data_IF_416357989700
#
_entry.id   IF_416357989700
#
_cell.length_a   1.000
_cell.length_b   1.000
_cell.length_c   1.000
_cell.angle_alpha   90.00
_cell.angle_beta   90.00
_cell.angle_gamma   90.00
#
_symmetry.space_group_name_H-M   'P 1'
#
loop_
_entity.id
_entity.type
_entity.pdbx_description
1 polymer ?
#
# COMPACT_ATOMS: atom_id res chain seq x y z
N UNK A 1 -5.37 18.98 -51.54
CA UNK A 1 -5.88 17.78 -50.89
C UNK A 1 -4.79 18.02 -48.98
N UNK A 2 -4.86 18.40 -48.43
CA UNK A 2 -3.96 18.54 -47.17
C UNK A 2 -4.57 17.57 -46.52
N UNK A 3 -3.62 16.70 -45.96
CA UNK A 3 -3.87 15.30 -45.11
C UNK A 3 -3.54 15.90 -43.58
N UNK A 4 -4.62 16.51 -42.95
CA UNK A 4 -4.82 16.80 -41.42
C UNK A 4 -4.38 15.51 -40.45
N UNK A 5 -2.89 15.19 -40.32
CA UNK A 5 -2.94 14.46 -39.26
C UNK A 5 -3.00 14.55 -37.92
N UNK A 6 -4.15 14.22 -37.15
CA UNK A 6 -4.50 14.19 -35.68
C UNK A 6 -3.25 13.60 -34.76
N UNK A 7 -2.18 14.77 -34.53
CA UNK A 7 -1.39 14.19 -33.19
C UNK A 7 -2.34 14.05 -31.67
N UNK A 8 -2.38 13.37 -31.72
CA UNK A 8 -3.71 12.62 -30.25
C UNK A 8 -2.25 13.00 -29.54
N UNK A 9 -2.22 13.48 -28.31
CA UNK A 9 -0.80 13.60 -27.48
C UNK A 9 -1.67 12.60 -26.66
N UNK A 10 -0.56 11.71 -26.37
CA UNK A 10 -0.72 10.67 -25.68
C UNK A 10 -0.44 10.83 -23.74
N UNK A 11 -2.20 11.33 -23.37
CA UNK A 11 -2.03 11.68 -21.97
C UNK A 11 -1.26 10.20 -21.36
N UNK A 12 -0.42 10.61 -20.86
CA UNK A 12 0.59 9.32 -20.18
C UNK A 12 -0.23 9.39 -18.91
N UNK A 13 -1.34 7.93 -18.58
CA UNK A 13 -2.19 7.63 -18.17
C UNK A 13 -1.29 6.80 -16.98
N UNK A 14 -1.78 7.11 -15.61
CA UNK A 14 -1.52 6.41 -14.27
C UNK A 14 -0.90 5.24 -14.76
N UNK A 15 0.32 4.25 -14.39
CA UNK A 15 0.79 3.00 -14.48
C UNK A 15 0.76 2.24 -12.89
N UNK A 16 -0.18 1.67 -12.24
CA UNK A 16 0.39 0.64 -10.93
C UNK A 16 1.53 0.27 -11.06
N UNK A 17 1.76 -0.46 -12.24
CA UNK A 17 3.30 -1.18 -12.50
C UNK A 17 4.44 0.08 -12.09
N UNK A 18 4.38 0.96 -12.74
CA UNK A 18 5.40 2.14 -13.09
C UNK A 18 5.43 2.87 -11.52
N UNK A 19 4.49 2.68 -10.90
CA UNK A 19 4.44 3.33 -9.77
C UNK A 19 5.99 2.16 -8.76
N UNK A 20 5.14 1.18 -8.98
CA UNK A 20 5.94 -0.24 -7.73
C UNK A 20 7.80 0.22 -8.34
N UNK A 21 7.72 0.27 -9.61
CA UNK A 21 8.87 0.30 -10.47
C UNK A 21 9.77 1.42 -9.14
N UNK A 22 9.45 2.25 -9.40
CA UNK A 22 9.87 3.70 -8.80
C UNK A 22 9.68 3.17 -7.80
N UNK A 23 9.38 2.80 -6.48
CA UNK A 23 8.80 2.61 -4.97
C UNK A 23 10.49 1.38 -4.72
N UNK A 24 10.49 0.30 -5.83
CA UNK A 24 11.25 -0.45 -5.72
C UNK A 24 12.63 -0.44 -5.79
N UNK A 25 12.98 1.10 -6.96
CA UNK A 25 14.33 1.38 -7.11
C UNK A 25 15.22 1.63 -6.13
N UNK A 26 16.52 1.02 -5.99
CA UNK A 26 17.40 1.32 -5.03
C UNK A 26 17.13 0.55 -4.17
N UNK A 27 16.04 -0.39 -3.81
CA UNK A 27 15.89 -1.53 -2.75
C UNK A 27 16.11 -2.40 -2.53
N UNK A 28 16.55 -3.50 -1.95
CA UNK A 28 16.70 -4.89 -1.94
C UNK A 28 15.47 -5.74 -1.31
N UNK A 29 15.00 -6.34 -1.97
CA UNK A 29 14.26 -7.52 -2.11
C UNK A 29 14.50 -8.87 -1.74
N UNK A 30 13.91 -9.67 -0.95
CA UNK A 30 15.03 -10.96 -0.75
C UNK A 30 12.92 -11.68 -1.70
N UNK A 31 13.52 -12.85 -1.89
CA UNK A 31 12.02 -13.39 -2.61
C UNK A 31 12.60 -14.88 -1.81
N UNK A 32 11.78 -15.72 -1.38
CA UNK A 32 11.67 -17.08 -0.95
C UNK A 32 11.46 -17.77 -2.13
N UNK A 33 12.44 -18.73 -2.27
CA UNK A 33 12.30 -20.39 -3.16
C UNK A 33 11.97 -21.74 -2.40
N UNK A 34 10.80 -21.89 -1.71
CA UNK A 34 10.70 -23.03 -1.34
C UNK A 34 10.65 -23.71 -2.28
N UNK A 35 11.12 -25.44 -1.70
CA UNK A 35 11.58 -26.70 -2.18
C UNK A 35 10.39 -27.01 -3.33
N UNK A 36 9.30 -26.90 -2.77
CA UNK A 36 8.00 -26.94 -3.52
C UNK A 36 7.88 -26.27 -4.72
N UNK A 37 8.63 -25.34 -4.99
CA UNK A 37 8.50 -23.96 -5.71
C UNK A 37 9.67 -24.55 -7.09
N UNK A 38 10.60 -25.00 -6.61
CA UNK A 38 12.21 -25.30 -6.98
C UNK A 38 11.10 -26.17 -9.00
N UNK A 39 10.55 -26.62 -9.16
CA UNK A 39 10.15 -27.48 -10.46
C UNK A 39 9.83 -25.77 -11.28
N UNK A 40 8.89 -25.14 -10.40
CA UNK A 40 8.31 -24.05 -11.66
C UNK A 40 9.11 -22.71 -11.49
N UNK A 41 10.61 -22.74 -10.47
CA UNK A 41 11.63 -21.48 -10.54
C UNK A 41 11.59 -20.80 -12.07
N UNK A 42 11.15 -21.07 -13.12
CA UNK A 42 11.43 -20.44 -14.18
C UNK A 42 10.50 -19.10 -14.20
N UNK A 43 9.01 -19.45 -13.39
CA UNK A 43 8.24 -18.07 -13.58
C UNK A 43 8.55 -16.80 -12.39
N UNK A 44 9.82 -17.30 -11.96
CA UNK A 44 10.62 -15.98 -11.23
C UNK A 44 11.21 -15.24 -12.09
N UNK A 45 11.68 -15.66 -13.44
CA UNK A 45 12.38 -14.85 -13.95
C UNK A 45 12.08 -13.35 -14.56
N UNK A 46 10.37 -13.66 -15.22
CA UNK A 46 10.31 -11.77 -16.02
C UNK A 46 9.95 -11.09 -14.54
N UNK A 47 9.79 -11.60 -13.05
CA UNK A 47 9.61 -10.73 -12.54
C UNK A 47 11.03 -10.54 -11.22
N UNK A 48 11.73 -11.32 -11.46
CA UNK A 48 13.31 -11.07 -10.73
C UNK A 48 14.15 -9.73 -12.12
N UNK A 49 13.72 -9.85 -13.49
CA UNK A 49 14.48 -9.22 -14.67
C UNK A 49 13.48 -7.60 -14.46
N UNK A 50 12.44 -8.00 -13.97
CA UNK A 50 11.72 -6.61 -13.95
C UNK A 50 11.63 -5.67 -12.91
N UNK A 51 12.38 -6.24 -11.97
CA UNK A 51 12.87 -5.54 -10.51
C UNK A 51 13.95 -5.12 -10.57
N UNK A 52 14.83 -5.74 -11.33
CA UNK A 52 16.20 -5.70 -11.54
C UNK A 52 16.36 -4.29 -12.36
N UNK A 53 15.85 -4.68 -13.75
CA UNK A 53 15.43 -3.91 -14.91
C UNK A 53 15.02 -2.31 -14.58
N UNK A 54 14.28 -1.96 -13.39
CA UNK A 54 13.97 -1.05 -12.56
C UNK A 54 14.84 -0.32 -11.58
N UNK A 55 15.87 -1.04 -11.27
CA UNK A 55 16.82 -0.81 -10.67
C UNK A 55 17.06 -1.29 -9.25
N UNK A 56 16.13 -2.04 -8.53
CA UNK A 56 16.02 -2.62 -7.47
C UNK A 56 17.08 -3.56 -7.59
N UNK A 57 17.59 -4.27 -6.30
CA UNK A 57 18.43 -5.57 -6.23
C UNK A 57 17.49 -6.87 -5.37
N UNK A 58 17.29 -8.20 -6.00
CA UNK A 58 17.20 -9.32 -5.56
C UNK A 58 17.89 -10.52 -5.18
N UNK A 59 17.43 -10.96 -3.78
CA UNK A 59 17.89 -11.78 -3.12
C UNK A 59 16.95 -12.90 -3.27
N UNK A 60 17.17 -13.81 -3.94
CA UNK A 60 16.67 -15.01 -4.12
C UNK A 60 17.16 -16.09 -2.98
N UNK A 61 16.16 -16.64 -2.19
CA UNK A 61 16.57 -17.43 -0.98
C UNK A 61 16.11 -18.97 -1.05
N UNK A 62 17.02 -19.91 -1.37
CA UNK A 62 16.56 -21.41 -2.00
C UNK A 62 17.44 -22.42 -0.87
N UNK A 63 17.03 -23.77 -1.04
CA UNK A 63 17.66 -24.55 -0.68
C UNK A 63 18.63 -24.91 -1.39
N UNK A 64 18.37 -25.05 -2.63
CA UNK A 64 19.04 -25.75 -3.54
C UNK A 64 19.43 -24.21 -4.56
N UNK A 65 21.07 -24.23 -4.71
CA UNK A 65 21.50 -22.67 -5.53
C UNK A 65 20.90 -22.83 -7.20
N UNK A 66 21.59 -24.05 -7.62
CA UNK A 66 21.76 -24.88 -9.12
C UNK A 66 20.66 -24.58 -9.95
N UNK A 67 19.57 -24.60 -9.73
CA UNK A 67 18.26 -24.60 -10.43
C UNK A 67 17.98 -22.81 -10.92
N UNK A 68 17.87 -22.37 -9.64
CA UNK A 68 17.54 -20.87 -9.49
C UNK A 68 18.71 -19.69 -10.39
N UNK A 69 19.87 -20.30 -9.78
CA UNK A 69 20.93 -19.45 -9.99
C UNK A 69 21.45 -19.61 -11.71
N UNK A 70 21.36 -20.81 -12.05
CA UNK A 70 20.97 -21.05 -13.80
C UNK A 70 20.00 -20.26 -14.45
N UNK A 71 18.87 -20.42 -13.72
CA UNK A 71 17.44 -19.83 -14.48
C UNK A 71 17.67 -17.98 -14.52
N UNK A 72 18.24 -17.30 -13.12
CA UNK A 72 18.68 -15.90 -13.07
C UNK A 72 19.88 -15.48 -13.33
N UNK A 73 20.61 -16.52 -14.39
CA UNK A 73 22.45 -16.11 -14.52
C UNK A 73 23.01 -15.44 -13.33
N UNK A 74 22.51 -15.86 -12.64
CA UNK A 74 22.82 -15.46 -11.03
C UNK A 74 23.92 -16.34 -10.10
N UNK A 75 24.83 -15.47 -9.66
CA UNK A 75 25.87 -16.28 -8.21
C UNK A 75 25.35 -16.96 -7.47
N UNK A 76 25.64 -18.02 -7.19
CA UNK A 76 24.96 -18.53 -5.92
C UNK A 76 25.92 -18.61 -4.72
N UNK A 77 25.51 -18.31 -3.41
CA UNK A 77 26.27 -17.97 -2.84
C UNK A 77 25.72 -18.50 -1.10
N UNK A 78 26.74 -19.89 -0.68
CA UNK A 78 25.94 -20.16 0.72
C UNK A 78 25.89 -19.45 2.23
N UNK A 79 25.14 -19.13 2.73
CA UNK A 79 24.73 -18.00 3.80
C UNK A 79 25.81 -17.93 4.88
N UNK A 80 26.42 -19.47 5.38
CA UNK A 80 27.39 -20.02 6.10
C UNK A 80 28.90 -18.96 4.84
N UNK A 81 28.96 -18.39 4.21
CA UNK A 81 30.20 -17.89 3.16
C UNK A 81 31.11 -17.06 4.32
N UNK A 82 32.25 -17.20 4.88
CA UNK A 82 33.02 -15.58 5.03
C UNK A 82 32.45 -14.32 4.34
N UNK A 83 32.50 -13.82 5.56
CA UNK A 83 31.64 -12.24 5.12
C UNK A 83 30.60 -12.11 3.81
N UNK A 84 29.48 -12.89 4.08
CA UNK A 84 28.14 -13.54 4.08
C UNK A 84 27.94 -11.49 2.89
N UNK A 85 27.78 -10.74 4.21
CA UNK A 85 26.60 -9.26 3.79
C UNK A 85 27.71 -8.70 2.87
N UNK A 86 28.96 -8.56 2.68
CA UNK A 86 29.88 -7.76 1.85
C UNK A 86 29.82 -8.66 0.37
N UNK A 87 29.60 -10.17 0.50
CA UNK A 87 29.37 -10.71 -0.72
C UNK A 87 28.58 -10.95 -1.76
N UNK A 88 27.26 -10.79 -0.62
CA UNK A 88 25.93 -10.73 -1.40
C UNK A 88 25.78 -9.01 -1.52
N UNK A 89 26.34 -8.07 -1.09
CA UNK A 89 26.69 -6.78 -1.31
C UNK A 89 27.38 -6.47 -3.15
N UNK A 90 28.09 -7.31 -2.69
CA UNK A 90 29.33 -7.26 -4.06
C UNK A 90 28.40 -7.68 -5.23
N UNK A 91 27.99 -9.17 -5.24
CA UNK A 91 27.41 -9.31 -6.31
C UNK A 91 26.00 -8.48 -6.39
N UNK A 92 25.01 -7.75 -5.74
CA UNK A 92 23.78 -7.45 -6.42
C UNK A 92 24.64 -5.70 -6.62
N UNK A 93 25.41 -5.38 -6.16
CA UNK A 93 26.18 -4.18 -7.50
C UNK A 93 26.35 -4.65 -8.44
N UNK A 94 27.31 -5.63 -8.87
CA UNK A 94 27.52 -5.92 -10.40
C UNK A 94 26.44 -6.52 -11.15
N UNK A 95 25.43 -6.98 -10.58
CA UNK A 95 24.53 -8.25 -11.82
C UNK A 95 22.62 -7.56 -11.19
N UNK A 96 22.38 -6.42 -10.05
CA UNK A 96 21.29 -6.76 -9.18
C UNK A 96 20.74 -7.74 -8.74
N UNK A 97 21.29 -8.90 -8.94
CA UNK A 97 20.77 -10.27 -8.26
C UNK A 97 21.50 -11.19 -7.70
N UNK A 98 21.36 -12.16 -6.81
CA UNK A 98 21.96 -13.16 -5.92
C UNK A 98 21.31 -13.85 -5.86
N UNK A 99 21.90 -15.10 -6.26
CA UNK A 99 20.98 -16.29 -5.12
C UNK A 99 21.80 -17.15 -3.91
N UNK A 100 21.09 -17.00 -2.94
CA UNK A 100 21.57 -17.35 -1.53
C UNK A 100 21.10 -19.00 -0.94
N UNK A 101 21.56 -19.78 -0.77
CA UNK A 101 21.22 -21.09 -0.58
C UNK A 101 21.47 -21.29 1.08
N UNK A 102 20.94 -21.97 2.04
CA UNK A 102 20.66 -22.19 3.51
C UNK A 102 20.99 -23.25 3.03
N UNK A 103 21.73 -23.62 4.29
CA UNK A 103 22.79 -25.04 4.74
C UNK A 103 21.23 -26.02 5.23
N UNK A 104 22.08 -27.37 4.85
CA UNK A 104 21.01 -28.30 4.45
C UNK A 104 20.06 -28.55 6.24
N UNK A 105 20.74 -28.26 7.58
CA UNK A 105 20.28 -28.41 8.37
C UNK A 105 19.15 -27.23 8.96
N UNK A 106 19.46 -26.05 8.28
CA UNK A 106 18.65 -24.83 8.38
C UNK A 106 16.69 -25.44 8.56
N UNK A 107 16.00 -24.92 9.24
CA UNK A 107 15.05 -25.18 9.22
C UNK A 107 14.67 -24.20 7.87
N UNK A 108 13.51 -23.97 6.99
CA UNK A 108 13.86 -23.12 5.55
C UNK A 108 13.24 -21.78 6.08
N UNK A 109 12.10 -21.39 6.94
CA UNK A 109 11.22 -20.07 7.23
C UNK A 109 12.44 -19.38 8.24
N UNK A 110 12.50 -19.83 9.37
CA UNK A 110 13.84 -19.14 10.04
C UNK A 110 15.42 -19.19 9.23
N UNK A 111 15.89 -19.47 8.40
CA UNK A 111 17.09 -19.33 7.64
C UNK A 111 16.50 -18.27 6.80
N UNK A 112 15.73 -18.33 6.11
CA UNK A 112 15.16 -17.05 5.55
C UNK A 112 14.89 -15.75 5.88
N UNK A 113 14.37 -15.91 7.23
CA UNK A 113 14.54 -14.89 8.40
C UNK A 113 15.89 -14.19 8.62
N UNK A 114 16.52 -15.19 8.87
CA UNK A 114 17.76 -15.05 9.13
C UNK A 114 18.85 -14.40 8.43
N UNK A 115 18.28 -14.50 6.71
CA UNK A 115 18.94 -14.10 6.01
C UNK A 115 18.69 -12.74 5.98
N UNK A 116 17.02 -12.34 6.08
CA UNK A 116 16.23 -11.06 5.54
C UNK A 116 17.02 -9.88 6.66
N UNK A 117 17.17 -10.42 7.82
CA UNK A 117 17.32 -9.99 8.99
C UNK A 117 19.03 -9.54 9.37
N UNK A 118 19.99 -9.87 8.87
CA UNK A 118 21.74 -10.15 8.35
C UNK A 118 22.13 -9.17 6.82
N UNK A 119 20.62 -9.14 6.01
CA UNK A 119 21.08 -8.68 5.08
C UNK A 119 20.44 -6.76 4.98
N UNK A 120 19.29 -6.75 5.95
CA UNK A 120 18.72 -5.27 6.36
C UNK A 120 17.52 -5.06 4.86
N UNK A 121 17.17 -6.25 4.66
CA UNK A 121 16.01 -6.34 3.12
C UNK A 121 14.81 -5.31 3.43
N UNK A 122 14.54 -4.29 2.35
CA UNK A 122 13.72 -3.63 2.89
C UNK A 122 11.81 -4.60 2.66
N UNK A 123 11.82 -5.92 2.16
CA UNK A 123 10.87 -6.27 1.74
C UNK A 123 11.17 -7.54 1.74
N UNK A 124 10.30 -8.74 2.19
CA UNK A 124 10.66 -10.56 2.19
C UNK A 124 9.66 -10.99 1.49
N UNK A 125 9.74 -11.36 0.40
CA UNK A 125 8.32 -12.17 -0.40
C UNK A 125 8.94 -13.84 0.30
N UNK A 126 7.20 -13.89 0.48
CA UNK A 126 7.56 -15.45 0.80
C UNK A 126 6.76 -16.25 0.13
N UNK A 127 6.97 -17.10 -0.55
CA UNK A 127 6.19 -18.12 -1.42
C UNK A 127 5.80 -18.87 -0.94
N UNK A 128 4.47 -19.20 -0.87
CA UNK A 128 3.74 -20.17 -0.23
C UNK A 128 2.44 -20.75 -0.80
N UNK A 129 2.09 -21.95 -1.15
CA UNK A 129 1.28 -22.84 -2.10
C UNK A 129 -0.61 -22.20 -1.78
N UNK A 130 -0.88 -22.15 -0.36
CA UNK A 130 -1.84 -21.43 -0.14
C UNK A 130 -1.80 -20.21 0.02
N UNK A 131 -0.91 -19.61 -0.57
CA UNK A 131 -0.82 -17.64 -0.62
C UNK A 131 -0.71 -16.76 0.75
N UNK A 132 -1.54 -15.81 0.78
CA UNK A 132 -2.26 -14.74 1.79
C UNK A 132 -2.99 -15.24 3.08
N UNK A 133 -3.01 -14.56 4.13
CA UNK A 133 -3.87 -15.02 5.29
C UNK A 133 -5.44 -15.04 4.37
N UNK A 134 -5.95 -15.85 5.01
CA UNK A 134 -7.48 -15.85 4.91
C UNK A 134 -8.35 -15.69 5.80
N UNK A 135 -9.85 -15.25 6.25
CA UNK A 135 -10.19 -15.47 7.34
C UNK A 135 -11.18 -16.50 7.67
N UNK A 136 -12.42 -17.16 8.06
CA UNK A 136 -12.83 -18.60 8.17
C UNK A 136 -13.82 -18.40 7.44
N UNK A 137 -14.21 -17.03 6.84
CA UNK A 137 -15.20 -16.86 5.42
C UNK A 137 -14.46 -17.53 4.12
N UNK A 138 -13.35 -17.50 4.10
CA UNK A 138 -12.24 -17.85 3.21
C UNK A 138 -11.85 -16.24 1.95
N UNK A 139 -12.26 -15.17 2.92
CA UNK A 139 -11.84 -13.60 2.60
C UNK A 139 -10.38 -14.04 2.74
N UNK A 140 -9.61 -13.08 1.55
CA UNK A 140 -8.39 -12.77 1.64
C UNK A 140 -8.20 -11.23 2.41
N UNK A 141 -7.00 -11.36 3.52
CA UNK A 141 -6.80 -9.95 3.98
C UNK A 141 -5.64 -9.56 3.47
N UNK A 142 -5.67 -8.59 2.15
CA UNK A 142 -4.92 -7.76 1.73
C UNK A 142 -3.65 -7.26 2.71
N UNK A 143 -3.67 -6.61 3.46
CA UNK A 143 -2.73 -6.26 4.62
C UNK A 143 -3.02 -6.68 6.20
N UNK A 144 -1.92 -6.61 6.42
CA UNK A 144 -2.18 -7.00 8.19
C UNK A 144 -1.11 -6.69 8.73
N UNK A 145 -0.95 -5.81 9.81
CA UNK A 145 -0.03 -5.42 10.65
C UNK A 145 0.13 -6.35 12.01
N UNK A 146 1.33 -6.30 12.49
CA UNK A 146 2.04 -6.69 13.49
C UNK A 146 0.72 -7.38 14.74
N UNK A 147 0.67 -5.94 15.38
CA UNK A 147 -0.53 -6.17 16.23
C UNK A 147 -1.49 -6.95 15.97
N UNK A 148 -2.25 -6.67 14.91
CA UNK A 148 -3.66 -7.57 14.36
C UNK A 148 -2.78 -9.03 13.78
N UNK A 149 -1.92 -9.56 13.26
CA UNK A 149 -1.45 -10.78 13.65
C UNK A 149 -1.31 -11.28 14.44
N UNK A 150 -0.76 -10.39 15.80
CA UNK A 150 -0.42 -10.80 17.17
C UNK A 150 -1.65 -11.59 17.81
N UNK A 151 -2.46 -10.49 17.42
CA UNK A 151 -4.33 -10.85 17.91
C UNK A 151 -4.85 -11.91 17.24
N UNK A 152 -4.62 -11.85 15.96
CA UNK A 152 -5.15 -13.43 15.28
C UNK A 152 -4.53 -14.95 16.40
N UNK A 153 -3.00 -14.76 15.63
CA UNK A 153 -2.41 -15.77 16.70
C UNK A 153 -2.49 -16.28 17.70
N UNK A 154 -2.99 -15.28 18.65
CA UNK A 154 -3.38 -15.61 20.16
C UNK A 154 -5.07 -16.11 20.26
N UNK A 155 -5.92 -15.74 19.55
CA UNK A 155 -7.21 -16.22 19.23
C UNK A 155 -6.68 -17.56 18.87
N UNK A 156 -6.09 -18.15 18.07
CA UNK A 156 -5.33 -19.54 17.97
C UNK A 156 -4.60 -20.51 18.46
N UNK A 157 -4.68 -19.89 19.64
CA UNK A 157 -3.54 -20.59 20.45
C UNK A 157 -3.82 -21.93 21.18
N UNK A 158 -5.15 -22.38 20.95
CA UNK A 158 -5.59 -23.89 20.89
C UNK A 158 -5.73 -24.54 19.81
N UNK A 159 -4.67 -24.37 18.78
CA UNK A 159 -4.19 -25.04 17.77
C UNK A 159 -2.60 -24.78 17.86
N UNK A 160 -1.76 -25.08 18.73
CA UNK A 160 0.07 -24.59 18.62
C UNK A 160 0.57 -25.16 17.43
N UNK A 161 0.05 -26.63 17.11
CA UNK A 161 1.16 -27.46 16.39
C UNK A 161 0.55 -27.61 15.01
N UNK A 162 -0.62 -26.33 14.74
CA UNK A 162 -0.84 -26.28 13.09
C UNK A 162 0.06 -25.81 12.60
N UNK A 163 0.51 -26.76 11.17
CA UNK A 163 1.44 -26.11 10.09
C UNK A 163 1.84 -24.64 10.12
N UNK A 164 0.28 -24.20 9.83
CA UNK A 164 -0.19 -22.59 9.46
C UNK A 164 0.13 -21.74 10.44
N UNK A 165 -0.51 -22.45 11.53
CA UNK A 165 -0.11 -21.40 13.05
C UNK A 165 1.40 -21.30 12.95
N UNK A 166 2.34 -22.08 12.70
CA UNK A 166 3.96 -21.73 12.98
C UNK A 166 3.86 -21.21 11.94
N UNK A 167 3.83 -21.03 10.63
CA UNK A 167 4.33 -20.22 9.48
C UNK A 167 3.87 -18.69 9.88
N UNK A 168 2.56 -18.87 10.18
CA UNK A 168 2.27 -17.21 11.09
C UNK A 168 2.51 -16.57 11.47
N UNK A 169 3.15 -17.48 12.95
CA UNK A 169 4.33 -17.16 13.98
C UNK A 169 5.67 -17.07 13.27
N UNK A 170 6.22 -17.35 12.39
CA UNK A 170 7.53 -16.94 11.62
C UNK A 170 7.31 -15.87 11.11
N UNK A 171 6.39 -15.65 10.42
CA UNK A 171 6.22 -14.23 9.86
C UNK A 171 5.84 -12.90 10.66
N UNK A 172 5.34 -13.28 12.12
CA UNK A 172 5.63 -12.49 13.23
C UNK A 172 7.06 -12.43 13.87
N UNK A 173 7.50 -13.43 13.79
CA UNK A 173 9.14 -13.06 14.27
C UNK A 173 9.55 -12.66 13.54
N UNK A 174 9.88 -13.21 11.87
CA UNK A 174 10.60 -11.77 10.73
C UNK A 174 10.41 -10.49 10.96
N UNK A 175 8.62 -9.90 11.77
CA UNK A 175 8.44 -8.01 11.76
C UNK A 175 9.09 -8.04 12.35
N UNK A 176 9.05 -8.44 14.09
CA UNK A 176 9.73 -8.16 15.27
C UNK A 176 11.30 -8.29 15.05
N UNK A 177 11.80 -9.12 13.95
CA UNK A 177 13.59 -9.12 14.30
C UNK A 177 14.10 -7.59 13.14
N UNK A 178 12.70 -7.23 12.91
CA UNK A 178 13.20 -5.56 12.63
C UNK A 178 12.96 -5.86 10.72
N UNK A 179 12.83 -6.84 9.59
CA UNK A 179 12.52 -6.68 8.53
C UNK A 179 10.77 -6.02 8.09
N UNK A 180 11.19 -4.89 7.51
CA UNK A 180 9.93 -3.94 7.66
C UNK A 180 8.73 -4.12 7.36
N UNK A 181 9.11 -5.40 6.05
CA UNK A 181 7.59 -5.62 5.63
C UNK A 181 7.74 -7.02 4.87
N UNK A 182 6.90 -7.99 5.05
CA UNK A 182 6.81 -9.60 4.43
C UNK A 182 5.62 -9.74 3.62
N UNK A 183 5.68 -9.81 2.55
CA UNK A 183 4.67 -10.57 1.45
C UNK A 183 3.87 -11.83 1.56
N UNK A 184 3.31 -12.76 1.19
CA UNK A 184 3.01 -13.76 1.46
C UNK A 184 2.09 -13.63 0.35
N UNK A 185 2.36 -15.11 -0.75
CA UNK A 185 1.45 -15.18 -1.86
C UNK A 185 2.10 -16.26 -2.61
N UNK A 186 1.06 -16.87 -3.49
CA UNK A 186 1.55 -17.38 -4.47
C UNK A 186 2.74 -17.43 -5.66
N UNK A 187 3.60 -18.69 -6.46
CA UNK A 187 4.35 -17.91 -7.14
C UNK A 187 3.60 -17.54 -8.16
N UNK A 188 2.57 -18.18 -8.35
CA UNK A 188 1.20 -17.48 -9.58
C UNK A 188 1.40 -16.18 -9.62
N UNK A 189 1.11 -15.97 -8.48
CA UNK A 189 0.64 -14.29 -8.27
C UNK A 189 1.72 -13.57 -7.68
N UNK A 190 3.22 -13.82 -7.81
CA UNK A 190 4.05 -13.31 -7.50
C UNK A 190 3.73 -11.48 -8.12
N UNK A 191 3.75 -11.96 -9.50
CA UNK A 191 3.64 -10.41 -10.30
C UNK A 191 2.56 -9.41 -9.77
N UNK A 192 1.15 -10.25 -9.89
CA UNK A 192 0.20 -9.37 -9.37
C UNK A 192 0.33 -8.28 -7.77
N UNK A 193 1.33 -9.27 -6.79
CA UNK A 193 1.48 -9.02 -5.59
C UNK A 193 2.81 -8.29 -5.36
N UNK A 194 3.40 -7.94 -6.46
CA UNK A 194 4.34 -6.72 -6.17
C UNK A 194 4.03 -5.62 -7.10
N UNK A 195 3.50 -6.05 -8.43
CA UNK A 195 2.89 -4.61 -9.54
C UNK A 195 1.72 -4.04 -9.63
N UNK A 196 1.02 -4.44 -8.86
CA UNK A 196 -0.35 -4.30 -8.21
C UNK A 196 -0.37 -3.51 -7.33
N UNK A 197 -1.92 -2.66 -7.13
CA UNK A 197 -2.64 -2.51 -5.75
C UNK A 197 -3.35 -3.45 -4.96
N UNK A 198 -3.78 -3.90 -5.74
CA UNK A 198 -5.13 -5.19 -5.74
C UNK A 198 -3.96 -6.45 -4.57
N UNK A 199 -2.83 -6.56 -4.96
CA UNK A 199 -2.15 -7.76 -4.67
C UNK A 199 -2.33 -8.76 -5.03
N UNK A 200 -1.99 -10.29 -4.81
CA UNK A 200 -2.73 -11.42 -5.04
C UNK A 200 -2.73 -11.93 -3.33
N UNK A 201 -1.43 -11.66 -2.19
CA UNK A 201 -1.51 -12.24 -1.39
C UNK A 201 -1.35 -11.29 -0.16
N UNK A 202 -1.03 -11.18 0.90
CA UNK A 202 -1.19 -10.64 2.09
C UNK A 202 0.43 -9.78 2.25
N UNK A 203 0.23 -8.46 2.55
CA UNK A 203 1.04 -7.53 3.03
C UNK A 203 1.07 -7.42 4.86
N UNK A 204 2.18 -8.17 4.82
CA UNK A 204 2.63 -8.22 6.56
C UNK A 204 3.50 -6.71 6.69
N UNK A 205 3.49 -6.57 8.41
CA UNK A 205 3.82 -4.80 8.52
C UNK A 205 4.42 -4.61 9.46
N UNK A 206 5.46 -4.31 10.07
CA UNK A 206 5.76 -3.92 11.73
C UNK A 206 5.01 -3.55 12.53
N UNK A 207 4.37 -1.70 11.71
CA UNK A 207 4.21 -0.88 12.86
C UNK A 207 2.43 -0.54 12.52
N UNK A 208 1.63 -0.09 13.17
CA UNK A 208 0.36 0.78 13.49
C UNK A 208 1.02 1.64 12.59
N UNK A 209 0.28 1.80 11.49
CA UNK A 209 1.20 2.03 9.78
C UNK A 209 0.95 3.68 8.99
N UNK A 210 -0.70 3.79 9.93
CA UNK A 210 -0.88 4.99 9.24
C UNK A 210 -0.72 6.20 9.73
N UNK A 211 0.33 6.51 9.33
CA UNK A 211 0.63 8.39 9.96
C UNK A 211 0.00 8.99 9.07
N UNK A 212 -1.25 9.77 9.75
CA UNK A 212 -1.39 10.98 8.63
C UNK A 212 -0.69 12.27 8.70
N UNK A 213 -0.36 13.15 8.04
CA UNK A 213 0.63 14.76 8.16
C UNK A 213 0.25 14.92 7.18
N UNK A 214 0.12 16.71 7.11
CA UNK A 214 0.91 17.62 5.90
C UNK A 214 1.52 17.08 4.94
N UNK A 215 1.10 17.03 3.47
CA UNK A 215 1.78 16.79 2.39
C UNK A 215 3.18 17.75 2.46
N UNK A 216 4.34 17.53 1.97
CA UNK A 216 5.77 18.45 1.90
C UNK A 216 5.86 18.32 0.46
N UNK A 217 6.76 19.39 -0.16
CA UNK A 217 7.06 19.09 -1.26
C UNK A 217 6.95 18.06 -2.15
N UNK A 218 8.50 17.33 -1.07
CA UNK A 218 8.71 16.00 -1.56
C UNK A 218 7.36 14.97 -2.10
N UNK A 219 6.08 15.04 -1.47
CA UNK A 219 5.17 14.42 -1.66
C UNK A 219 3.93 14.41 -2.88
N UNK A 220 4.63 15.72 -3.62
CA UNK A 220 3.70 15.97 -4.52
C UNK A 220 3.31 15.38 -5.82
N UNK A 221 4.39 14.71 -6.03
CA UNK A 221 4.63 14.35 -7.26
C UNK A 221 3.66 12.78 -7.11
N UNK A 222 3.67 11.87 -5.76
CA UNK A 222 2.95 10.87 -5.43
C UNK A 222 1.63 11.01 -5.35
N UNK A 223 1.46 12.20 -4.47
CA UNK A 223 -0.02 13.05 -4.45
C UNK A 223 -0.84 13.34 -5.21
N UNK A 224 -0.20 13.89 -6.70
CA UNK A 224 -0.60 13.89 -7.88
C UNK A 224 -1.00 12.89 -8.10
N UNK A 225 -0.02 11.79 -8.37
CA UNK A 225 -0.27 10.66 -8.93
C UNK A 225 -1.76 10.11 -8.67
N UNK A 226 -1.83 10.18 -7.24
CA UNK A 226 -2.95 9.32 -6.66
C UNK A 226 -4.33 10.32 -6.91
N UNK A 227 -4.33 11.74 -6.79
CA UNK A 227 -5.70 12.31 -7.77
C UNK A 227 -5.90 12.26 -9.04
N UNK A 228 -5.11 12.05 -9.16
CA UNK A 228 -5.00 11.14 -11.64
C UNK A 228 -6.01 9.82 -11.47
N UNK A 229 -4.91 8.85 -10.48
CA UNK A 229 -6.00 8.02 -10.28
C UNK A 229 -7.96 8.06 -10.04
N UNK A 230 -7.31 9.01 -8.60
CA UNK A 230 -8.91 8.81 -7.66
C UNK A 230 -9.88 9.32 -8.89
N UNK A 231 -9.43 10.12 -10.03
CA UNK A 231 -10.19 10.46 -11.64
C UNK A 231 -10.64 9.68 -11.98
N UNK A 232 -9.28 9.18 -13.03
CA UNK A 232 -9.71 7.83 -13.40
C UNK A 232 -10.86 6.97 -13.07
N UNK A 233 -10.65 6.53 -11.81
CA UNK A 233 -11.18 5.15 -11.11
C UNK A 233 -12.95 6.23 -10.81
N UNK A 234 -13.04 7.42 -11.09
CA UNK A 234 -14.45 8.08 -10.78
C UNK A 234 -14.78 8.42 -10.03
N UNK A 235 -14.13 8.86 -8.71
CA UNK A 235 -14.16 8.82 -7.26
C UNK A 235 -13.84 9.94 -7.38
N UNK A 236 -13.04 10.66 -7.71
CA UNK A 236 -12.68 12.26 -7.46
C UNK A 236 -13.36 12.84 -8.83
N UNK A 237 -13.57 14.66 -8.72
CA UNK A 237 -13.85 15.24 -9.79
C UNK A 237 -12.55 15.27 -11.08
N UNK A 238 -12.71 15.65 -12.06
CA UNK A 238 -11.38 16.28 -12.75
C UNK A 238 -11.35 17.91 -12.61
N UNK A 239 -10.20 17.83 -12.08
CA UNK A 239 -9.40 19.64 -11.77
C UNK A 239 -8.42 19.88 -12.88
N UNK A 240 -8.40 21.64 -13.17
CA UNK A 240 -7.32 21.98 -13.73
C UNK A 240 -5.96 21.58 -12.62
N UNK A 241 -4.92 21.17 -13.37
CA UNK A 241 -3.66 21.38 -12.59
C UNK A 241 -3.28 22.17 -11.22
N UNK A 242 -3.15 23.74 -11.98
CA UNK A 242 -3.49 24.51 -10.65
C UNK A 242 -4.25 24.31 -9.65
N UNK A 243 -5.34 23.91 -9.92
CA UNK A 243 -6.32 23.53 -8.87
C UNK A 243 -5.88 22.21 -8.01
N UNK A 244 -5.67 21.12 -8.42
CA UNK A 244 -5.21 20.05 -7.70
C UNK A 244 -3.60 20.65 -7.00
N UNK A 245 -2.69 21.90 -7.68
CA UNK A 245 -1.48 22.30 -6.55
C UNK A 245 -2.41 23.02 -5.50
N UNK A 246 -3.11 23.76 -5.42
CA UNK A 246 -3.72 24.55 -4.67
C UNK A 246 -4.50 23.78 -3.25
N UNK A 247 -5.02 22.34 -4.02
CA UNK A 247 -5.12 21.17 -2.81
C UNK A 247 -4.23 20.73 -2.14
N UNK A 248 -3.40 20.25 -2.94
CA UNK A 248 -2.01 19.43 -2.27
C UNK A 248 -1.26 20.47 -1.41
N UNK A 249 -1.68 21.81 -1.54
CA UNK A 249 -0.77 22.65 -0.82
C UNK A 249 -1.00 22.79 0.47
N UNK A 250 -2.65 22.65 0.55
CA UNK A 250 -3.27 22.68 2.00
C UNK A 250 -3.55 21.05 2.32
N UNK A 251 -3.25 19.83 1.64
CA UNK A 251 -3.22 18.92 1.48
C UNK A 251 -3.00 18.18 2.80
N UNK A 252 -3.16 16.62 2.70
CA UNK A 252 -2.68 15.93 4.29
C UNK A 252 -2.77 14.37 3.49
N UNK A 253 -1.50 13.88 3.89
CA UNK A 253 -1.12 12.22 3.49
C UNK A 253 -1.48 11.28 4.44
N UNK A 254 -2.05 10.21 3.94
CA UNK A 254 -1.85 8.84 5.20
C UNK A 254 -1.00 8.08 4.19
N UNK A 255 0.57 8.00 5.40
CA UNK A 255 1.51 7.30 5.22
C UNK A 255 2.09 6.02 5.50
N UNK A 256 1.88 5.20 4.99
CA UNK A 256 2.49 3.48 5.06
C UNK A 256 3.84 3.71 5.46
N UNK A 257 4.10 3.26 6.58
CA UNK A 257 5.72 2.91 6.58
C UNK A 257 6.42 4.21 6.91
N UNK A 258 5.92 5.51 7.32
CA UNK A 258 6.28 6.54 6.92
C UNK A 258 6.70 7.21 5.61
N UNK A 259 6.55 6.17 4.64
CA UNK A 259 7.31 6.31 3.31
C UNK A 259 6.23 6.24 1.67
N UNK A 260 5.27 5.57 2.29
CA UNK A 260 3.90 5.27 1.53
C UNK A 260 2.90 6.25 1.09
N UNK A 261 2.73 6.36 0.33
CA UNK A 261 1.31 7.61 0.21
C UNK A 261 0.40 6.80 -0.12
N UNK A 262 -0.54 6.43 0.80
CA UNK A 262 -1.79 5.01 0.77
C UNK A 262 -2.82 6.01 0.87
N UNK A 263 -3.15 7.24 0.63
CA UNK A 263 -4.29 8.08 0.81
C UNK A 263 -3.89 9.57 0.91
N UNK A 264 -4.61 10.43 0.57
CA UNK A 264 -4.85 11.65 0.30
C UNK A 264 -6.08 12.21 0.61
N UNK A 265 -6.52 13.61 0.90
CA UNK A 265 -7.15 14.31 1.64
C UNK A 265 -7.25 16.10 1.69
N UNK A 266 -8.03 16.74 1.73
CA UNK A 266 -7.73 17.95 1.71
C UNK A 266 -8.92 18.40 2.66
N UNK A 267 -8.64 19.45 3.78
CA UNK A 267 -9.70 20.24 4.16
C UNK A 267 -9.57 21.82 3.57
N UNK A 268 -11.02 22.27 2.93
CA UNK A 268 -11.33 23.03 2.85
C UNK A 268 -12.39 24.46 3.66
N UNK A 269 -12.34 25.56 4.26
CA UNK A 269 -13.01 26.05 5.04
C UNK A 269 -13.75 26.75 3.95
N UNK A 270 -14.99 27.20 3.92
CA UNK A 270 -15.89 27.64 3.98
C UNK A 270 -16.69 28.38 5.29
N UNK A 271 -17.68 29.28 4.32
CA UNK A 271 -18.16 30.48 5.00
C UNK A 271 -19.22 29.49 6.20
N UNK A 272 -19.16 30.49 7.39
CA UNK A 272 -20.45 29.79 8.36
C UNK A 272 -20.08 28.74 9.50
N UNK A 273 -18.49 29.05 9.02
CA UNK A 273 -17.61 28.21 10.30
C UNK A 273 -18.05 26.48 10.11
N UNK A 274 -18.19 26.37 8.55
CA UNK A 274 -18.35 24.59 7.70
C UNK A 274 -16.72 24.78 6.96
N UNK A 275 -16.29 23.07 7.42
CA UNK A 275 -14.86 22.74 6.82
C UNK A 275 -15.62 21.65 5.61
N UNK A 276 -15.09 21.49 4.21
CA UNK A 276 -14.91 20.24 3.70
C UNK A 276 -13.97 19.76 3.87
N UNK A 277 -14.22 18.06 4.47
CA UNK A 277 -13.66 17.01 3.84
C UNK A 277 -13.18 17.34 2.04
N UNK A 278 -11.91 17.17 1.28
CA UNK A 278 -12.42 16.90 0.20
C UNK A 278 -11.42 16.01 -0.29
N UNK A 279 -11.58 15.88 -1.55
CA UNK A 279 -10.41 15.24 -2.50
C UNK A 279 -9.47 13.58 -1.65
N UNK A 280 -10.49 13.05 -0.77
CA UNK A 280 -10.67 11.75 -0.05
C UNK A 280 -10.18 10.72 -1.33
N UNK A 281 -9.51 9.93 -1.38
CA UNK A 281 -8.80 9.12 -2.21
C UNK A 281 -7.98 8.42 -0.95
N UNK A 282 -8.36 6.74 -1.11
CA UNK A 282 -7.52 5.85 -0.25
C UNK A 282 -6.94 4.49 -1.84
N UNK A 283 -5.67 4.11 -1.80
CA UNK A 283 -5.26 3.14 -2.90
C UNK A 283 -6.35 2.39 -2.43
N UNK A 284 -6.63 1.81 -3.39
CA UNK A 284 -7.14 0.24 -3.36
C UNK A 284 -7.12 -1.19 -2.36
N UNK A 285 -5.98 -1.25 -2.78
CA UNK A 285 -5.00 -2.32 -1.78
C UNK A 285 -5.19 -1.83 -0.19
N UNK A 286 -5.10 -0.47 0.02
CA UNK A 286 -5.60 -0.20 1.44
C UNK A 286 -7.04 0.16 1.93
N UNK A 287 -7.86 -0.11 1.13
CA UNK A 287 -9.29 -0.13 0.79
C UNK A 287 -9.49 -1.04 2.19
N UNK A 288 -10.32 -0.92 3.23
CA UNK A 288 -10.55 -1.68 4.39
C UNK A 288 -9.14 -2.01 5.51
N UNK A 289 -8.53 -1.41 5.23
CA UNK A 289 -7.50 -0.97 6.42
C UNK A 289 -7.49 0.18 7.47
N UNK A 290 -8.23 0.64 7.30
CA UNK A 290 -9.06 2.11 7.89
C UNK A 290 -8.39 3.41 7.83
N UNK A 291 -7.32 3.44 6.56
CA UNK A 291 -6.55 4.56 5.97
C UNK A 291 -7.69 5.61 5.36
N UNK A 292 -8.54 5.56 5.07
CA UNK A 292 -10.01 6.54 4.69
C UNK A 292 -10.40 7.08 6.33
N UNK A 293 -10.05 6.03 7.78
CA UNK A 293 -10.60 6.43 8.38
C UNK A 293 -10.02 7.20 9.61
N UNK A 294 -8.59 6.95 9.04
CA UNK A 294 -7.59 7.89 9.99
C UNK A 294 -7.35 8.95 8.84
N UNK A 295 -7.90 9.26 7.97
CA UNK A 295 -7.98 10.40 6.82
C UNK A 295 -9.33 11.53 7.47
N UNK A 296 -10.29 10.63 7.89
CA UNK A 296 -11.38 11.46 8.11
C UNK A 296 -11.21 11.89 9.72
N UNK A 297 -10.62 10.88 10.60
CA UNK A 297 -10.25 11.57 12.32
C UNK A 297 -9.50 12.29 12.08
N UNK A 298 -8.27 12.43 11.11
CA UNK A 298 -7.58 13.80 10.99
C UNK A 298 -8.07 15.20 10.80
N UNK A 299 -9.05 14.80 9.45
CA UNK A 299 -9.79 15.97 9.49
C UNK A 299 -10.85 16.51 10.29
N UNK A 300 -11.64 15.90 11.07
CA UNK A 300 -12.44 16.17 12.21
C UNK A 300 -11.61 16.68 13.50
N UNK A 301 -10.30 16.17 13.66
CA UNK A 301 -9.65 17.34 14.66
C UNK A 301 -9.32 18.35 14.17
N UNK A 302 -8.30 18.27 12.98
CA UNK A 302 -8.21 19.82 12.51
C UNK A 302 -9.47 20.59 12.33
N UNK A 303 -10.23 20.29 11.91
CA UNK A 303 -11.32 20.85 11.45
C UNK A 303 -12.22 21.55 13.30
N UNK A 304 -11.91 20.82 14.51
CA UNK A 304 -12.28 21.39 15.77
C UNK A 304 -11.40 22.31 15.89
N UNK A 305 -9.94 22.24 15.88
CA UNK A 305 -8.92 22.99 15.78
C UNK A 305 -9.46 23.84 15.37
N UNK A 306 -9.67 24.25 14.56
CA UNK A 306 -9.58 25.99 13.72
C UNK A 306 -11.54 26.25 14.13
N UNK A 307 -11.87 26.01 14.75
CA UNK A 307 -13.11 26.28 15.62
C UNK A 307 -14.51 25.91 14.57
N UNK A 308 -14.33 25.00 13.57
CA UNK A 308 -15.36 24.84 12.68
C UNK A 308 -16.71 24.44 13.51
N UNK A 309 -17.76 24.48 13.25
CA UNK A 309 -18.83 24.30 13.95
C UNK A 309 -19.40 22.49 13.39
N UNK A 310 -19.62 22.21 12.06
CA UNK A 310 -19.16 21.08 11.31
C UNK A 310 -18.29 20.45 9.93
N UNK A 311 -18.27 19.38 9.71
CA UNK A 311 -17.66 19.08 8.65
C UNK A 311 -18.46 18.34 7.66
N UNK A 312 -18.24 18.53 6.76
CA UNK A 312 -19.34 18.32 4.91
C UNK A 312 -18.63 17.42 3.91
N UNK A 313 -18.72 16.52 3.68
CA UNK A 313 -18.33 15.95 2.72
C UNK A 313 -19.52 15.27 1.27
N UNK A 314 -18.55 15.50 -0.27
CA UNK A 314 -19.74 15.11 -1.17
C UNK A 314 -18.82 13.94 -1.82
N UNK A 315 -20.33 13.28 -2.19
CA UNK A 315 -19.77 11.89 -3.13
C UNK A 315 -20.76 12.14 -4.04
N UNK A 316 -20.49 11.26 -5.22
CA UNK A 316 -21.73 10.42 -6.25
C UNK A 316 -21.43 9.02 -6.37
N UNK A 317 -20.84 8.46 -5.40
CA UNK A 317 -20.85 7.42 -4.88
C UNK A 317 -21.50 6.41 -4.22
N UNK A 318 -22.47 5.73 -3.79
CA UNK A 318 -22.95 5.43 -2.34
C UNK A 318 -21.90 4.19 -1.64
N UNK A 319 -20.83 4.27 -2.44
CA UNK A 319 -19.98 3.01 -1.53
C UNK A 319 -19.31 4.03 -0.49
N UNK A 320 -18.95 5.17 -0.73
CA UNK A 320 -18.27 5.95 -0.51
C UNK A 320 -19.50 6.64 0.98
N UNK A 321 -20.45 7.09 0.31
CA UNK A 321 -21.82 7.75 1.16
C UNK A 321 -21.79 6.64 2.28
N UNK A 322 -22.00 5.15 2.03
CA UNK A 322 -22.53 4.42 3.31
C UNK A 322 -20.51 4.66 3.91
N UNK A 323 -19.57 4.70 3.43
CA UNK A 323 -18.72 4.77 4.30
C UNK A 323 -18.14 6.37 5.10
N UNK A 324 -19.11 7.47 4.49
CA UNK A 324 -19.38 8.12 5.22
C UNK A 324 -19.66 8.21 6.60
N UNK A 325 -21.03 7.34 6.46
CA UNK A 325 -22.52 6.97 7.90
C UNK A 325 -21.88 6.63 8.50
N UNK A 326 -20.77 5.24 8.34
CA UNK A 326 -20.00 4.56 9.34
C UNK A 326 -18.55 5.06 9.74
N UNK A 327 -18.62 6.28 9.69
CA UNK A 327 -18.03 7.47 9.94
C UNK A 327 -18.42 8.38 11.04
N UNK A 328 -19.98 8.09 11.46
CA UNK A 328 -20.42 8.84 12.13
C UNK A 328 -20.82 10.46 11.38
N UNK A 329 -21.15 10.76 10.10
CA UNK A 329 -21.63 11.64 9.35
C UNK A 329 -23.03 11.08 9.10
N UNK A 330 -23.79 11.89 9.12
CA UNK A 330 -25.51 12.06 8.93
C UNK A 330 -25.51 12.08 7.19
N UNK A 331 -26.55 11.71 6.52
CA UNK A 331 -26.81 12.26 4.92
C UNK A 331 -27.77 14.17 5.45
N UNK A 332 -27.32 14.60 4.34
CA UNK A 332 -27.40 15.94 4.15
C UNK A 332 -27.90 16.39 3.16
N UNK A 333 -28.95 17.43 3.01
CA UNK A 333 -29.22 17.91 1.82
C UNK A 333 -28.48 18.77 1.46
N UNK A 334 -28.13 19.44 0.19
CA UNK A 334 -27.63 20.38 -0.61
C UNK A 334 -27.61 21.51 0.06
N UNK A 335 -28.63 21.99 0.56
CA UNK A 335 -29.06 23.22 1.06
C UNK A 335 -28.67 22.94 2.76
N UNK A 336 -27.97 22.54 3.42
CA UNK A 336 -27.31 22.16 4.84
C UNK A 336 -25.67 22.11 4.67
N UNK A 337 -24.79 22.60 3.00
CA UNK A 337 -23.92 22.94 3.10
C UNK A 337 -23.91 23.90 2.37
N UNK A 338 -22.60 24.64 2.43
CA UNK A 338 -22.40 26.25 1.68
C UNK A 338 -22.46 26.56 0.70
N UNK A 339 -23.68 27.31 0.60
CA UNK A 339 -23.43 28.29 -1.07
C UNK A 339 -22.21 27.85 -1.99
N UNK A 340 -21.18 28.30 -1.41
CA UNK A 340 -19.56 28.25 -2.22
C UNK A 340 -19.07 27.17 -2.46
N UNK A 341 -19.98 26.37 -2.07
CA UNK A 341 -18.81 25.07 -2.43
C UNK A 341 -19.93 24.85 -3.76
N UNK A 342 -20.94 25.26 -4.53
CA UNK A 342 -21.44 24.85 -5.88
C UNK A 342 -21.40 26.40 -6.95
N UNK A 343 -20.60 26.99 -6.54
CA UNK A 343 -20.45 28.21 -7.53
C UNK A 343 -19.64 27.53 -8.72
N UNK A 344 -18.37 26.76 -8.58
CA UNK A 344 -17.71 26.58 -9.65
C UNK A 344 -18.26 24.92 -9.65
N UNK A 345 -19.32 24.69 -9.52
CA UNK A 345 -19.59 22.90 -9.56
C UNK A 345 -20.25 23.13 -10.51
N UNK A 346 -19.96 21.64 -11.68
CA UNK A 346 -20.85 21.11 -12.92
C UNK A 346 -22.34 21.09 -12.34
N UNK A 347 -22.89 21.08 -13.52
CA UNK A 347 -25.00 21.24 -12.99
C UNK A 347 -25.13 19.83 -12.88
N UNK A 348 -24.55 18.94 -13.88
CA UNK A 348 -25.34 17.50 -14.61
C UNK A 348 -24.55 16.60 -13.00
N UNK A 349 -23.27 17.28 -12.35
CA UNK A 349 -22.32 16.33 -11.87
C UNK A 349 -23.25 16.58 -9.92
N UNK A 350 -23.26 18.24 -10.24
CA UNK A 350 -24.25 18.60 -8.87
C UNK A 350 -25.32 17.59 -8.50
N UNK A 351 -26.17 17.42 -9.91
CA UNK A 351 -27.52 16.38 -9.31
C UNK A 351 -27.13 15.20 -9.13
N UNK A 352 -26.56 14.98 -9.06
CA UNK A 352 -26.24 13.53 -8.67
C UNK A 352 -25.23 13.40 -7.17
N UNK A 353 -24.93 14.45 -6.58
CA UNK A 353 -23.69 14.71 -5.76
C UNK A 353 -24.79 14.29 -4.10
N UNK A 354 -24.66 13.28 -3.78
CA UNK A 354 -25.24 13.44 -2.26
C UNK A 354 -24.01 13.99 -0.75
N UNK A 355 -24.60 14.58 -0.18
CA UNK A 355 -23.66 15.48 0.91
C UNK A 355 -24.01 14.33 2.07
N UNK A 356 -23.03 14.85 3.23
CA UNK A 356 -22.58 14.06 3.82
C UNK A 356 -21.95 15.22 4.88
N UNK A 357 -22.65 14.94 6.74
CA UNK A 357 -22.63 16.27 7.60
C UNK A 357 -21.78 15.73 9.05
N UNK A 358 -21.11 16.11 9.65
CA UNK A 358 -20.59 15.89 10.78
C UNK A 358 -20.41 16.93 11.68
N UNK A 359 -21.56 16.78 12.87
CA UNK A 359 -21.62 17.89 13.52
C UNK A 359 -20.02 18.09 14.91
N UNK A 360 -19.25 19.20 14.47
CA UNK A 360 -18.28 19.38 15.32
C UNK A 360 -18.47 19.58 16.86
N UNK A 361 -19.67 20.45 17.19
CA UNK A 361 -20.01 21.18 18.18
C UNK A 361 -21.31 20.49 18.82
N UNK A 362 -20.54 19.57 20.52
CA UNK A 362 -21.27 18.81 21.14
C UNK A 362 -20.76 18.04 22.24
N UNK A 363 -19.68 18.70 22.56
CA UNK A 363 -19.10 17.62 23.68
C UNK A 363 -19.40 18.97 24.88
N UNK A 364 -19.97 18.36 26.03
CA UNK A 364 -20.30 19.13 27.12
C UNK A 364 -20.66 20.31 27.71
N UNK A 365 -22.54 21.30 27.00
CA UNK A 365 -22.64 21.51 28.32
C UNK A 365 -24.05 20.75 29.02
N UNK A 366 -24.20 19.84 29.76
CA UNK A 366 -25.02 19.04 30.55
C UNK A 366 -24.51 18.12 31.64
N UNK A 367 -25.04 19.32 32.78
CA UNK A 367 -25.07 18.79 34.18
C UNK A 367 -23.71 18.74 35.55
#
# INVERSE_FOLDING_TARGET
MADEGSGAGDAAGFSEREFYRREFRGRTLAITLPRAYEPDAAKLVPVVEELVGAGARVVVIAHRAAPAAELLAAEALPESARCFEAEVWRRLRARGRVVVTLGAFARFPEGCRDVAERLGVFKLVWLDREGGLVDPSGARHAFVHLGELAGILAASAARPDDPRMRFWREVETTLRAGVPAVNVCSLEGLDDELFTYAGSGTLFTRERYVQVRHLGVDDFDAAQDLVLRGVAEGYLAPRSPEAVDEILAGGFGAFVEDRHLAGIAALLEHEGGAAELASLYTVTRFVGEGVGGHLVAFSLERARARGCGYLFACTTSDRVGAFFERHGFRAASQDEVPASKWHAYDPERRARVRCFRYELGGDGAGA
#
